data_IF_124685004724
#
_entry.id   IF_124685004724
#
_cell.length_a   1.000
_cell.length_b   1.000
_cell.length_c   1.000
_cell.angle_alpha   90.00
_cell.angle_beta   90.00
_cell.angle_gamma   90.00
#
_symmetry.space_group_name_H-M   'P 1'
#
loop_
_entity.id
_entity.type
_entity.pdbx_description
1 polymer ?
#
# COMPACT_ATOMS: atom_id res chain seq x y z
N UNK A 1 -5.21 -17.08 -12.92
CA UNK A 1 -5.19 -16.26 -13.90
C UNK A 1 -5.45 -15.08 -13.88
N UNK A 2 -6.82 -14.74 -13.69
CA UNK A 2 -7.58 -12.79 -13.88
C UNK A 2 -6.57 -12.12 -12.64
N UNK A 3 -6.79 -13.02 -11.51
CA UNK A 3 -6.59 -12.35 -10.46
C UNK A 3 -4.85 -11.93 -10.04
N UNK A 4 -4.15 -12.47 -10.84
CA UNK A 4 -2.71 -11.96 -10.46
C UNK A 4 -2.44 -10.83 -11.39
N UNK A 5 -3.40 -11.53 -12.72
CA UNK A 5 -2.81 -10.23 -13.73
C UNK A 5 -3.56 -8.51 -13.42
N UNK A 6 -4.75 -8.85 -12.44
CA UNK A 6 -5.33 -7.46 -11.97
C UNK A 6 -4.33 -6.78 -11.17
N UNK A 7 -3.20 -7.01 -10.26
CA UNK A 7 -2.49 -6.67 -9.40
C UNK A 7 -0.88 -6.02 -10.06
N UNK A 8 -0.93 -6.77 -11.39
CA UNK A 8 -0.02 -5.82 -12.23
C UNK A 8 -0.56 -4.62 -13.21
N UNK A 9 -1.75 -5.02 -13.68
CA UNK A 9 -2.33 -3.61 -13.90
C UNK A 9 -2.36 -2.75 -13.49
N UNK A 10 -3.03 -3.02 -11.61
CA UNK A 10 -2.89 -1.95 -10.98
C UNK A 10 -2.06 -1.03 -10.69
N UNK A 11 -0.73 -2.32 -10.32
CA UNK A 11 0.44 -1.66 -10.02
C UNK A 11 1.29 -0.72 -11.47
N UNK A 12 0.73 -1.16 -12.32
CA UNK A 12 1.30 -0.37 -13.71
C UNK A 12 0.56 0.86 -13.64
N UNK A 13 -0.83 1.01 -13.38
CA UNK A 13 -1.25 1.95 -13.59
C UNK A 13 -0.63 3.57 -12.52
N UNK A 14 -0.78 2.57 -10.80
CA UNK A 14 0.04 3.61 -10.37
C UNK A 14 1.63 4.00 -10.66
N UNK A 15 2.35 3.41 -11.46
CA UNK A 15 3.42 4.12 -11.83
C UNK A 15 3.61 4.55 -12.78
N UNK A 16 2.53 4.74 -13.86
CA UNK A 16 2.25 5.25 -14.94
C UNK A 16 1.91 6.81 -14.29
N UNK A 17 0.94 6.62 -13.32
CA UNK A 17 0.37 8.23 -12.90
C UNK A 17 1.63 8.96 -12.22
N UNK A 18 2.31 8.13 -11.29
CA UNK A 18 3.37 8.36 -10.37
C UNK A 18 4.40 9.11 -11.63
N UNK A 19 4.43 8.24 -12.80
CA UNK A 19 5.71 9.38 -13.77
C UNK A 19 5.27 10.51 -14.56
N UNK A 20 4.06 10.26 -14.59
CA UNK A 20 3.12 11.39 -15.12
C UNK A 20 3.57 12.64 -14.47
N UNK A 21 3.19 12.69 -12.81
CA UNK A 21 2.68 13.25 -12.18
C UNK A 21 4.67 14.06 -11.76
N UNK A 22 5.39 12.96 -12.23
CA UNK A 22 7.05 13.60 -11.74
C UNK A 22 7.46 14.34 -12.95
N UNK A 23 7.29 13.98 -13.72
CA UNK A 23 7.28 14.68 -15.06
C UNK A 23 6.78 16.05 -15.27
N UNK A 24 5.90 16.14 -15.01
CA UNK A 24 5.24 17.21 -14.92
C UNK A 24 5.54 18.51 -14.03
N UNK A 25 5.98 18.09 -13.16
CA UNK A 25 6.28 19.23 -11.85
C UNK A 25 7.55 19.93 -12.19
N UNK A 26 7.49 20.97 -12.89
CA UNK A 26 7.86 22.01 -12.82
C UNK A 26 8.85 22.96 -12.11
N UNK A 27 8.91 22.63 -10.67
CA UNK A 27 9.27 23.07 -9.19
C UNK A 27 10.10 22.20 -8.82
N UNK A 28 11.29 22.63 -8.13
CA UNK A 28 12.13 22.09 -7.14
C UNK A 28 11.22 21.10 -5.82
N UNK A 29 11.51 19.67 -6.37
CA UNK A 29 11.08 18.47 -5.59
C UNK A 29 11.55 19.09 -4.16
N UNK A 30 10.41 19.57 -3.33
CA UNK A 30 10.70 19.15 -1.86
C UNK A 30 11.33 17.76 -0.72
N UNK A 31 12.14 18.24 -0.20
CA UNK A 31 12.48 16.72 0.73
C UNK A 31 11.17 15.95 1.37
N UNK A 32 10.15 16.27 1.40
CA UNK A 32 8.79 15.85 2.06
C UNK A 32 8.40 14.27 0.75
N UNK A 33 8.41 15.04 -0.50
CA UNK A 33 8.06 14.38 -1.64
C UNK A 33 8.78 12.84 -2.12
N UNK A 34 10.08 13.26 -1.85
CA UNK A 34 11.03 11.96 -1.93
C UNK A 34 10.65 10.67 -0.78
N UNK A 35 10.20 11.41 0.17
CA UNK A 35 10.06 10.39 1.12
C UNK A 35 8.71 9.54 0.58
N UNK A 36 7.67 10.52 0.11
CA UNK A 36 6.40 10.40 -0.37
C UNK A 36 6.77 8.99 -1.90
N UNK A 37 7.90 9.25 -2.40
CA UNK A 37 8.06 8.82 -3.85
C UNK A 37 8.73 7.34 -3.06
N UNK A 38 9.43 7.17 -2.29
CA UNK A 38 10.30 6.23 -1.36
C UNK A 38 8.80 5.08 -1.07
N UNK A 39 8.18 5.30 -0.24
CA UNK A 39 6.67 4.96 -0.04
C UNK A 39 6.13 4.31 -0.88
N UNK A 40 6.14 5.22 -2.37
CA UNK A 40 5.06 4.33 -3.25
C UNK A 40 5.97 3.23 -3.87
N UNK A 41 7.30 3.77 -4.22
CA UNK A 41 8.12 2.58 -4.52
C UNK A 41 8.07 1.23 -3.72
N UNK A 42 7.83 1.40 -2.37
CA UNK A 42 7.65 0.71 -1.38
C UNK A 42 6.77 -0.43 -1.72
N UNK A 43 5.17 -0.42 -1.83
CA UNK A 43 3.96 -0.31 -2.08
C UNK A 43 4.02 -1.56 -3.06
N UNK A 44 4.44 -0.86 -4.55
CA UNK A 44 4.42 -0.91 -5.93
C UNK A 44 5.40 -2.13 -5.78
N UNK A 45 6.48 -1.86 -5.19
CA UNK A 45 7.54 -3.82 -5.39
C UNK A 45 6.62 -4.57 -4.25
N UNK A 46 6.39 -4.58 -3.35
CA UNK A 46 5.41 -5.22 -2.41
C UNK A 46 4.14 -5.79 -3.22
N UNK A 47 3.10 -4.81 -3.81
CA UNK A 47 2.37 -5.47 -4.67
C UNK A 47 3.01 -6.63 -6.28
N UNK A 48 3.93 -6.06 -6.61
CA UNK A 48 4.50 -7.02 -7.77
C UNK A 48 5.25 -8.26 -6.91
N UNK A 49 5.69 -8.07 -5.76
CA UNK A 49 6.47 -9.42 -5.12
C UNK A 49 4.87 -9.86 -4.93
N UNK A 50 3.98 -9.94 -4.36
CA UNK A 50 2.57 -10.68 -4.25
C UNK A 50 2.05 -11.44 -5.48
N UNK A 51 2.27 -9.90 -6.57
CA UNK A 51 1.92 -10.66 -7.70
C UNK A 51 2.64 -12.10 -8.48
N UNK A 52 3.74 -11.98 -7.91
CA UNK A 52 4.37 -12.74 -8.81
C UNK A 52 4.38 -14.33 -8.00
N UNK A 53 4.57 -13.78 -6.25
CA UNK A 53 4.31 -15.40 -6.14
C UNK A 53 2.52 -16.17 -6.40
N UNK A 54 1.56 -14.98 -6.66
CA UNK A 54 0.03 -16.05 -7.22
C UNK A 54 0.81 -16.40 -8.48
N UNK A 55 1.45 -15.65 -9.00
CA UNK A 55 1.70 -16.23 -10.77
C UNK A 55 2.51 -17.21 -11.06
N UNK A 56 3.33 -17.66 -9.95
CA UNK A 56 4.32 -18.65 -9.65
C UNK A 56 3.53 -19.78 -9.37
N UNK A 57 2.76 -19.87 -8.29
CA UNK A 57 2.37 -20.85 -7.84
C UNK A 57 0.84 -21.39 -8.70
N UNK A 58 0.22 -20.13 -10.03
CA UNK A 58 -0.24 -20.60 -10.64
C UNK A 58 0.60 -21.59 -12.08
N UNK A 59 1.89 -21.10 -11.97
CA UNK A 59 2.21 -22.13 -12.90
C UNK A 59 2.31 -23.35 -12.34
N UNK A 60 2.56 -23.62 -11.60
CA UNK A 60 2.76 -24.77 -10.74
C UNK A 60 1.59 -25.37 -10.54
N UNK A 61 -0.06 -25.02 -10.84
CA UNK A 61 -0.76 -25.89 -10.96
C UNK A 61 -1.63 -26.13 -9.47
N UNK A 62 -0.83 -24.79 -8.15
CA UNK A 62 -0.98 -24.85 -6.88
C UNK A 62 -2.13 -23.89 -6.89
N UNK A 63 -3.12 -24.23 -5.72
CA UNK A 63 -4.48 -22.93 -5.55
C UNK A 63 -3.72 -21.68 -5.55
N UNK A 64 -3.45 -20.25 -6.03
CA UNK A 64 -2.94 -18.64 -6.14
C UNK A 64 -3.04 -18.49 -4.68
N UNK A 65 -3.33 -18.84 -3.72
CA UNK A 65 -3.73 -18.34 -2.84
C UNK A 65 -3.42 -19.51 -1.68
N UNK A 66 -2.92 -19.57 -0.51
CA UNK A 66 -2.85 -20.62 0.63
C UNK A 66 -3.79 -20.24 1.43
N UNK A 67 -4.71 -20.87 2.06
CA UNK A 67 -5.50 -20.54 3.23
C UNK A 67 -4.78 -19.88 3.98
N UNK A 68 -3.43 -20.03 4.64
CA UNK A 68 -3.27 -19.06 5.43
C UNK A 68 -2.55 -17.87 5.06
N UNK A 69 -1.95 -18.13 3.91
CA UNK A 69 -1.96 -16.29 2.93
C UNK A 69 -2.96 -15.80 2.83
N UNK A 70 -4.48 -16.26 2.74
CA UNK A 70 -5.62 -15.59 2.58
C UNK A 70 -6.58 -15.03 4.25
N UNK A 71 -6.23 -15.83 4.87
CA UNK A 71 -6.01 -15.17 6.18
C UNK A 71 -5.30 -14.49 6.58
N UNK A 72 -3.98 -14.29 6.56
CA UNK A 72 -3.02 -13.05 7.03
C UNK A 72 -3.49 -11.96 6.40
N UNK A 73 -3.83 -11.78 4.73
CA UNK A 73 -4.38 -10.88 3.96
C UNK A 73 -5.97 -9.71 4.61
N UNK A 74 -6.66 -11.07 4.97
CA UNK A 74 -7.71 -10.52 5.64
C UNK A 74 -7.57 -10.11 7.23
N UNK A 75 -6.90 -11.11 7.79
CA UNK A 75 -6.81 -9.75 8.90
C UNK A 75 -6.08 -8.33 9.13
N UNK A 76 -4.79 -8.43 8.36
CA UNK A 76 -3.90 -7.54 7.85
C UNK A 76 -5.48 -6.16 7.12
N UNK A 77 -5.88 -6.70 6.37
CA UNK A 77 -6.45 -5.13 5.68
C UNK A 77 -7.91 -4.76 6.56
N UNK A 78 -8.15 -5.80 7.43
CA UNK A 78 -9.25 -5.21 8.58
C UNK A 78 -8.80 -4.70 9.21
N UNK A 79 -7.48 -5.26 10.35
CA UNK A 79 -6.98 -4.21 11.17
C UNK A 79 -6.09 -2.95 10.56
N UNK A 80 -5.88 -2.64 9.37
CA UNK A 80 -5.28 -1.57 8.72
C UNK A 80 -6.22 -0.78 8.85
N UNK A 81 -7.43 -1.30 8.11
CA UNK A 81 -8.56 -0.25 7.79
C UNK A 81 -8.84 0.38 8.90
N UNK A 82 -8.98 -0.55 10.13
CA UNK A 82 -9.32 0.01 11.79
C UNK A 82 -8.49 1.47 11.79
N UNK A 83 -7.10 0.50 11.97
CA UNK A 83 -5.90 2.06 12.76
C UNK A 83 -5.75 2.97 11.64
N UNK A 84 -6.01 2.90 10.07
CA UNK A 84 -6.26 3.83 9.37
C UNK A 84 -7.26 4.87 9.58
N UNK A 85 -8.56 4.47 10.52
CA UNK A 85 -9.55 5.59 10.22
C UNK A 85 -9.10 6.45 11.89
N UNK A 86 -8.26 5.70 12.81
CA UNK A 86 -7.73 6.78 13.97
C UNK A 86 -6.28 7.39 13.20
N UNK A 87 -5.37 6.96 12.27
CA UNK A 87 -5.05 8.07 11.22
C UNK A 87 -5.81 9.06 10.57
N UNK A 88 -6.92 8.96 9.86
CA UNK A 88 -7.50 10.28 9.84
C UNK A 88 -7.86 10.84 10.83
N UNK A 89 -8.23 10.13 12.42
CA UNK A 89 -8.64 11.38 13.12
C UNK A 89 -7.90 12.65 12.99
N UNK A 90 -6.28 11.86 13.41
CA UNK A 90 -5.11 12.59 13.92
C UNK A 90 -5.06 13.87 12.90
N UNK A 91 -4.87 13.58 11.31
CA UNK A 91 -4.88 13.92 10.45
C UNK A 91 -6.07 15.25 10.99
N UNK A 92 -7.08 15.02 10.90
CA UNK A 92 -8.53 16.10 10.68
C UNK A 92 -7.93 17.19 12.38
N UNK A 93 -7.44 16.21 13.49
CA UNK A 93 -6.91 17.28 14.40
C UNK A 93 -5.83 18.19 14.08
N UNK A 94 -4.80 17.57 13.27
CA UNK A 94 -3.50 18.53 13.15
C UNK A 94 -4.04 19.44 11.97
N UNK A 95 -4.68 19.19 11.06
CA UNK A 95 -4.68 19.73 9.79
C UNK A 95 -5.30 21.11 10.33
N UNK A 96 -6.09 21.58 11.35
CA UNK A 96 -6.49 23.23 11.59
C UNK A 96 -5.34 23.68 12.26
N UNK A 97 -4.55 23.03 12.84
CA UNK A 97 -3.36 23.65 13.48
C UNK A 97 -1.69 24.09 12.30
N UNK A 98 -2.40 23.04 11.25
CA UNK A 98 -0.48 23.30 10.24
C UNK A 98 -1.45 23.85 8.92
N UNK A 99 -0.49 24.92 8.26
CA UNK A 99 -0.74 25.21 7.18
C UNK A 99 -0.40 24.29 5.97
N UNK A 100 -0.81 23.46 5.48
CA UNK A 100 -0.25 22.39 4.52
C UNK A 100 -1.84 22.53 3.43
N UNK A 101 -1.32 22.29 2.58
CA UNK A 101 -2.51 22.63 1.43
C UNK A 101 -2.88 20.72 0.90
N UNK A 102 -4.06 21.20 1.26
CA UNK A 102 -5.04 19.97 0.83
C UNK A 102 -4.76 18.90 0.50
N UNK A 103 -3.96 18.72 -1.06
CA UNK A 103 -3.72 17.93 -1.63
C UNK A 103 -2.06 17.44 -0.44
N UNK A 104 -1.99 17.69 0.17
CA UNK A 104 -0.81 17.05 0.30
C UNK A 104 -1.08 16.67 1.70
N UNK A 105 -2.23 17.11 2.19
CA UNK A 105 -2.47 16.45 3.38
C UNK A 105 -3.36 14.87 3.37
N UNK A 106 -3.91 15.25 1.89
CA UNK A 106 -4.56 13.83 1.61
C UNK A 106 -3.52 12.74 1.07
N UNK A 107 -2.85 13.22 0.60
CA UNK A 107 -1.49 12.50 -0.16
C UNK A 107 -0.82 11.75 1.00
N UNK A 108 -0.86 12.19 2.22
CA UNK A 108 -0.12 12.33 3.67
C UNK A 108 -0.96 11.17 4.00
N UNK A 109 -2.45 11.66 4.39
CA UNK A 109 -2.89 9.78 4.24
C UNK A 109 -3.00 8.90 3.68
N UNK A 110 -3.16 9.07 2.38
CA UNK A 110 -3.18 7.62 1.60
C UNK A 110 -1.73 7.12 1.90
N UNK A 111 -0.64 7.71 1.77
CA UNK A 111 0.61 7.28 2.05
C UNK A 111 0.87 6.53 3.64
N UNK A 112 0.32 7.14 4.67
CA UNK A 112 0.31 6.59 6.41
C UNK A 112 -0.94 5.47 6.15
N UNK A 113 -1.70 5.41 5.49
CA UNK A 113 -2.53 4.07 4.91
C UNK A 113 -1.75 2.68 4.25
N UNK A 114 -1.25 3.49 3.55
CA UNK A 114 -0.19 2.11 2.63
C UNK A 114 0.85 1.72 3.95
N UNK A 115 1.21 2.36 4.72
CA UNK A 115 2.36 2.22 5.51
C UNK A 115 2.16 1.62 6.70
N UNK A 116 0.74 1.66 7.17
CA UNK A 116 -0.08 1.10 8.20
C UNK A 116 -0.20 -0.61 7.53
N UNK A 117 -0.99 -0.44 6.40
CA UNK A 117 -1.32 -1.92 6.03
C UNK A 117 -0.05 -2.80 5.87
N UNK A 118 1.22 -2.07 5.71
CA UNK A 118 2.52 -3.02 5.24
C UNK A 118 3.23 -3.43 6.62
N UNK A 119 2.90 -2.62 7.55
CA UNK A 119 3.55 -2.76 9.45
C UNK A 119 2.04 -3.88 9.60
N UNK A 120 0.88 -3.56 9.61
CA UNK A 120 0.25 -4.92 9.92
C UNK A 120 0.53 -5.81 9.28
N UNK A 121 0.76 -6.30 8.04
CA UNK A 121 1.06 -7.36 6.88
C UNK A 121 2.60 -8.01 7.62
N UNK A 122 3.55 -7.41 7.55
CA UNK A 122 4.77 -7.89 8.11
C UNK A 122 4.32 -8.23 9.59
N UNK A 123 3.66 -7.78 10.25
CA UNK A 123 3.08 -8.27 12.37
C UNK A 123 2.37 -9.42 12.24
N UNK A 124 1.23 -10.28 10.70
CA UNK A 124 0.38 -11.19 10.94
C UNK A 124 1.59 -12.34 10.01
N UNK A 125 2.59 -12.26 9.09
CA UNK A 125 3.46 -12.81 8.25
C UNK A 125 4.35 -13.30 9.40
N UNK A 126 5.18 -12.78 10.01
CA UNK A 126 5.70 -12.83 10.84
C UNK A 126 5.52 -13.71 12.50
N UNK A 127 4.27 -13.37 12.76
CA UNK A 127 3.48 -13.78 14.19
C UNK A 127 2.59 -14.92 13.88
N UNK A 128 2.28 -15.19 12.91
CA UNK A 128 1.12 -16.08 12.18
C UNK A 128 -0.34 -15.68 12.28
N UNK A 129 -1.16 -16.17 12.41
CA UNK A 129 -2.85 -15.92 12.25
C UNK A 129 -3.07 -17.12 13.10
N UNK A 130 -3.34 -17.00 14.50
CA UNK A 130 -3.72 -17.82 14.95
C UNK A 130 -5.08 -18.85 14.98
N UNK A 131 -5.36 -19.83 14.64
CA UNK A 131 -6.94 -20.82 14.40
C UNK A 131 -7.74 -20.27 15.24
N UNK A 132 -8.91 -19.14 14.78
CA UNK A 132 -9.93 -18.67 15.46
C UNK A 132 -11.43 -19.53 14.06
#
# INVERSE_FOLDING_TARGET
MKKGVVVFIVAALVLITTAIWFFSSTENFKPFEFVGFGIIILVVAFAVFIGFKRLSSAKRGEPPEDELSKKVMQKTASLSYYVSLYLWLAIMYFSDRINYETHTIIGAGILGMAVIFAVCWLFFNFRGVRNE
#
